data_IF_777920126370
#
_entry.id   IF_777920126370
#
_cell.length_a   1.000
_cell.length_b   1.000
_cell.length_c   1.000
_cell.angle_alpha   90.00
_cell.angle_beta   90.00
_cell.angle_gamma   90.00
#
_symmetry.space_group_name_H-M   'P 1'
#
loop_
_entity.id
_entity.type
_entity.pdbx_description
1 polymer ?
#
# COMPACT_ATOMS: atom_id res chain seq x y z
N UNK A 1 -12.08 31.19 -6.48
CA UNK A 1 -11.91 31.02 -5.12
C UNK A 1 -11.10 29.79 -4.65
N UNK A 2 -9.98 28.88 -5.47
CA UNK A 2 -9.95 27.78 -6.45
C UNK A 2 -8.73 27.01 -5.99
N UNK A 3 -7.83 27.83 -5.32
CA UNK A 3 -6.01 27.49 -4.90
C UNK A 3 -5.92 27.17 -3.99
N UNK A 4 -6.97 26.64 -2.89
CA UNK A 4 -6.56 26.26 -1.63
C UNK A 4 -7.60 24.76 -1.21
N UNK A 5 -8.34 24.30 -2.93
CA UNK A 5 -8.58 22.95 -2.50
C UNK A 5 -7.67 22.42 -3.17
N UNK A 6 -6.64 21.90 -3.97
CA UNK A 6 -6.58 21.68 -5.15
C UNK A 6 -5.22 21.15 -4.22
N UNK A 7 -4.17 21.97 -3.16
CA UNK A 7 -3.26 21.04 -2.38
C UNK A 7 -3.63 19.65 -1.53
N UNK A 8 -4.58 20.14 -0.90
CA UNK A 8 -4.70 18.77 -0.03
C UNK A 8 -5.39 17.59 -0.69
N UNK A 9 -5.51 17.08 -1.83
CA UNK A 9 -5.98 16.57 -2.56
C UNK A 9 -4.66 15.68 -3.06
N UNK A 10 -3.25 16.18 -2.64
CA UNK A 10 -1.89 15.75 -3.54
C UNK A 10 -1.66 14.74 -2.30
N UNK A 11 -1.71 14.87 -1.20
CA UNK A 11 -1.96 13.41 -0.19
C UNK A 11 -2.16 12.42 0.41
N UNK A 12 -3.86 12.81 -0.14
CA UNK A 12 -4.56 11.47 -0.07
C UNK A 12 -4.61 10.08 -1.63
N UNK A 13 -3.43 10.46 -2.30
CA UNK A 13 -3.46 9.44 -3.58
C UNK A 13 -2.56 8.80 -3.26
N UNK A 14 -2.45 7.99 -2.33
CA UNK A 14 -1.85 6.32 -2.23
C UNK A 14 -3.10 6.01 -2.40
N UNK A 15 -3.33 6.03 -4.31
CA UNK A 15 -3.60 5.08 -5.21
C UNK A 15 -2.83 5.04 -6.90
N UNK A 16 -2.76 4.49 -7.24
CA UNK A 16 -2.40 4.09 -8.61
C UNK A 16 -2.72 4.71 -9.42
N UNK A 17 -2.54 6.02 -9.61
CA UNK A 17 -3.73 6.66 -10.45
C UNK A 17 -2.38 7.01 -11.84
N UNK A 18 -2.68 6.79 -12.67
CA UNK A 18 -1.73 7.10 -13.56
C UNK A 18 -2.55 8.72 -14.48
N UNK A 19 -1.43 9.59 -14.66
CA UNK A 19 -1.66 10.72 -14.74
C UNK A 19 -1.60 10.99 -16.21
N UNK A 20 -2.28 11.90 -16.94
CA UNK A 20 -2.32 12.15 -18.36
C UNK A 20 -1.39 12.28 -18.96
N UNK A 21 -0.51 12.97 -18.21
CA UNK A 21 1.26 12.73 -19.34
C UNK A 21 1.69 11.39 -19.40
N UNK A 22 1.36 10.57 -18.08
CA UNK A 22 2.08 9.22 -18.31
C UNK A 22 1.57 8.34 -19.66
N UNK A 23 0.11 8.74 -19.83
CA UNK A 23 -0.47 7.92 -20.99
C UNK A 23 -0.10 8.41 -22.25
N UNK A 24 -0.07 9.81 -22.49
CA UNK A 24 0.74 10.39 -23.98
C UNK A 24 1.80 9.40 -24.54
N UNK A 25 2.68 9.00 -23.61
CA UNK A 25 3.94 8.72 -24.29
C UNK A 25 3.66 7.00 -24.46
N UNK A 26 2.73 6.45 -23.77
CA UNK A 26 2.62 4.39 -23.64
C UNK A 26 3.26 4.36 -25.09
N UNK A 27 2.68 4.84 -25.95
CA UNK A 27 3.41 4.27 -27.22
C UNK A 27 4.77 4.36 -27.83
N UNK A 28 5.21 5.26 -27.03
CA UNK A 28 7.03 5.75 -27.28
C UNK A 28 7.37 5.04 -26.04
N UNK A 29 6.91 4.53 -25.26
CA UNK A 29 7.64 3.51 -24.00
C UNK A 29 7.98 2.21 -24.68
N UNK A 30 9.35 1.73 -23.83
CA UNK A 30 9.64 0.78 -25.02
C UNK A 30 8.91 -0.89 -24.25
N UNK A 31 8.81 -1.74 -24.62
CA UNK A 31 7.84 -2.66 -24.70
C UNK A 31 8.02 -3.19 -23.31
N UNK A 32 9.36 -3.31 -22.67
CA UNK A 32 9.64 -4.17 -21.01
C UNK A 32 9.11 -3.08 -19.98
N UNK A 33 9.07 -2.05 -20.31
CA UNK A 33 8.16 -1.15 -19.62
C UNK A 33 6.38 -1.57 -19.54
N UNK A 34 6.01 -1.33 -20.80
CA UNK A 34 4.58 -1.88 -21.02
C UNK A 34 4.32 -3.06 -20.28
N UNK A 35 5.61 -4.16 -20.70
CA UNK A 35 5.39 -5.57 -19.52
C UNK A 35 5.32 -5.38 -18.10
N UNK A 36 5.99 -5.03 -17.75
CA UNK A 36 6.13 -4.92 -16.34
C UNK A 36 5.15 -3.59 -15.76
N UNK A 37 4.65 -2.67 -16.78
CA UNK A 37 3.47 -1.94 -16.17
C UNK A 37 2.31 -2.67 -16.12
N UNK A 38 1.93 -3.75 -16.92
CA UNK A 38 0.85 -4.46 -17.03
C UNK A 38 0.35 -5.44 -15.77
N UNK A 39 2.12 -5.87 -15.76
CA UNK A 39 2.35 -6.87 -14.54
C UNK A 39 1.92 -6.34 -12.66
N UNK A 40 2.07 -5.34 -12.70
CA UNK A 40 2.35 -4.64 -11.86
C UNK A 40 0.68 -4.77 -10.87
N UNK A 41 -0.73 -4.01 -12.13
CA UNK A 41 -1.87 -4.31 -12.16
C UNK A 41 -2.35 -5.44 -11.60
N UNK A 42 -1.94 -7.06 -12.20
CA UNK A 42 -2.17 -8.21 -11.19
C UNK A 42 -1.87 -8.59 -10.32
N UNK A 43 -1.13 -7.76 -9.52
CA UNK A 43 -0.56 -8.31 -7.98
C UNK A 43 -1.47 -8.59 -7.23
N UNK A 44 -2.33 -9.38 -7.08
CA UNK A 44 -2.99 -10.05 -6.82
C UNK A 44 -2.01 -11.15 -5.91
N UNK A 45 -1.63 -10.90 -4.42
CA UNK A 45 -0.94 -12.30 -3.97
C UNK A 45 -1.39 -12.93 -3.50
N UNK A 46 -1.73 -13.90 -4.60
CA UNK A 46 -2.05 -15.55 -5.01
C UNK A 46 -0.99 -16.63 -4.26
N UNK A 47 -0.96 -16.55 -2.86
CA UNK A 47 -0.24 -17.23 -2.24
C UNK A 47 0.09 -18.82 -2.54
N UNK A 48 0.88 -19.17 -3.12
CA UNK A 48 1.26 -20.01 -3.94
C UNK A 48 1.07 -21.63 -2.85
N UNK A 49 -0.12 -22.24 -3.49
CA UNK A 49 -0.63 -23.29 -2.40
C UNK A 49 0.39 -24.80 -2.33
N UNK A 50 0.66 -24.85 -1.38
CA UNK A 50 2.65 -25.14 -0.61
C UNK A 50 1.84 -26.96 -0.88
N UNK A 51 0.77 -27.09 -0.91
CA UNK A 51 -0.01 -28.93 -0.57
C UNK A 51 -0.11 -29.55 -2.33
N UNK A 52 0.26 -28.64 -3.41
CA UNK A 52 0.50 -29.42 -4.37
C UNK A 52 1.22 -29.95 -5.14
N UNK A 53 2.20 -30.44 -4.03
CA UNK A 53 3.33 -31.55 -4.70
C UNK A 53 2.74 -32.95 -4.52
N UNK A 54 3.04 -33.98 -5.62
CA UNK A 54 1.97 -35.51 -5.35
C UNK A 54 2.70 -36.07 -3.87
N UNK A 55 3.49 -36.14 -3.98
CA UNK A 55 4.55 -36.62 -3.13
C UNK A 55 4.28 -36.24 -1.24
N UNK A 56 3.62 -34.85 -0.83
CA UNK A 56 2.67 -34.35 -0.16
C UNK A 56 1.45 -34.85 -0.07
N UNK A 57 1.04 -34.86 -1.05
CA UNK A 57 -0.44 -35.72 -1.24
C UNK A 57 -0.78 -36.91 -1.06
N UNK A 58 0.65 -38.10 -1.20
CA UNK A 58 1.06 -39.28 -0.79
C UNK A 58 0.68 -39.32 0.38
N UNK A 59 1.85 -38.54 0.79
CA UNK A 59 1.62 -38.66 2.37
C UNK A 59 0.71 -38.48 3.46
N UNK A 60 -0.02 -37.81 2.73
CA UNK A 60 -1.44 -37.78 3.62
C UNK A 60 -1.63 -36.43 5.08
N UNK A 61 -0.41 -35.74 4.48
CA UNK A 61 0.05 -34.50 5.44
C UNK A 61 -0.74 -33.22 4.82
N UNK A 62 -1.52 -32.91 5.01
CA UNK A 62 -2.24 -31.61 4.14
C UNK A 62 -2.21 -30.43 5.23
N UNK A 63 -1.44 -29.52 4.54
CA UNK A 63 -0.99 -28.12 5.15
C UNK A 63 -2.62 -27.27 4.77
N UNK A 64 -3.07 -26.89 6.00
CA UNK A 64 -4.49 -26.22 5.58
C UNK A 64 -3.97 -25.02 5.31
N UNK A 65 -4.27 -24.19 3.59
CA UNK A 65 -3.85 -23.30 3.17
C UNK A 65 -5.29 -22.44 3.23
N UNK A 66 -6.25 -22.55 3.79
CA UNK A 66 -7.58 -22.14 3.98
C UNK A 66 -7.27 -20.78 5.18
N UNK A 67 -7.71 -19.25 4.47
CA UNK A 67 -7.51 -18.19 4.91
C UNK A 67 -8.60 -18.35 6.30
N UNK A 68 -7.78 -18.45 7.39
CA UNK A 68 -8.93 -18.29 8.83
C UNK A 68 -10.38 -17.12 8.59
N UNK A 69 -11.35 -17.70 9.19
CA UNK A 69 -12.52 -16.82 9.75
C UNK A 69 -12.48 -15.37 9.83
N UNK A 70 -11.74 -15.53 11.02
CA UNK A 70 -11.54 -14.11 12.21
C UNK A 70 -9.99 -13.63 10.85
N UNK A 71 -9.12 -14.04 9.89
CA UNK A 71 -8.43 -13.30 9.45
C UNK A 71 -8.69 -11.95 8.92
N UNK A 72 -8.04 -10.98 8.50
CA UNK A 72 -8.01 -9.37 8.69
C UNK A 72 -8.20 -9.59 6.68
N UNK A 73 -7.95 -10.50 5.92
CA UNK A 73 -8.21 -10.45 4.62
C UNK A 73 -9.69 -11.14 4.45
N UNK A 74 -10.04 -12.11 4.97
CA UNK A 74 -11.68 -12.33 5.01
C UNK A 74 -12.39 -11.04 5.35
N UNK A 75 -12.06 -10.12 6.80
CA UNK A 75 -12.69 -9.26 7.45
C UNK A 75 -12.88 -7.88 6.13
N UNK A 76 -11.98 -7.99 5.09
CA UNK A 76 -11.32 -6.35 4.58
C UNK A 76 -11.30 -6.16 5.55
N UNK A 77 -10.30 -5.68 6.25
CA UNK A 77 -10.04 -4.65 7.17
C UNK A 77 -8.75 -4.10 6.40
N UNK A 78 -8.63 -3.27 6.70
CA UNK A 78 -6.66 -2.11 5.98
C UNK A 78 -6.40 -2.83 7.20
N UNK A 79 -5.03 -2.85 7.20
CA UNK A 79 -4.12 -3.19 8.07
C UNK A 79 -3.35 -2.32 8.53
N UNK A 80 -2.83 -2.01 9.21
CA UNK A 80 -2.31 -0.55 9.97
C UNK A 80 -0.96 -0.45 9.29
N UNK A 81 -0.54 0.28 9.11
CA UNK A 81 0.79 0.74 8.38
C UNK A 81 1.99 0.96 9.17
N UNK A 82 3.17 0.19 9.07
CA UNK A 82 4.07 -0.26 9.99
C UNK A 82 4.93 0.83 9.05
N UNK A 83 6.15 1.22 9.67
CA UNK A 83 7.65 1.84 8.99
C UNK A 83 7.90 0.87 7.99
N UNK A 84 8.12 -0.51 7.87
CA UNK A 84 8.56 -0.77 6.80
C UNK A 84 7.73 -2.02 5.96
N UNK A 85 6.09 -0.73 6.08
CA UNK A 85 5.52 -1.64 4.50
C UNK A 85 5.37 -3.24 4.32
N UNK A 86 5.34 -3.68 5.50
CA UNK A 86 4.79 -4.99 5.64
C UNK A 86 3.86 -5.51 6.24
N UNK A 87 3.09 -6.08 4.94
CA UNK A 87 1.78 -6.35 5.39
C UNK A 87 1.32 -7.79 6.54
N UNK A 88 0.47 -7.67 7.59
CA UNK A 88 -0.07 -8.75 7.82
C UNK A 88 -0.12 -10.14 7.41
N UNK A 89 0.44 -11.07 8.07
CA UNK A 89 0.47 -12.61 7.61
C UNK A 89 -1.39 -12.92 7.29
N UNK A 90 -2.06 -14.14 7.01
CA UNK A 90 -3.24 -14.49 6.56
C UNK A 90 -3.73 -14.97 7.60
N UNK A 91 -2.91 -15.39 9.21
CA UNK A 91 -3.54 -15.26 10.61
C UNK A 91 -3.83 -14.12 11.26
N UNK A 92 -3.92 -12.88 10.86
CA UNK A 92 -3.49 -11.71 11.80
C UNK A 92 -4.86 -11.57 11.40
N UNK A 93 -5.64 -11.38 13.11
CA UNK A 93 -7.57 -11.06 13.00
C UNK A 93 -7.89 -9.53 12.64
N UNK A 94 -6.42 -8.43 12.62
CA UNK A 94 -6.80 -7.24 12.22
C UNK A 94 -7.04 -6.42 13.65
N UNK A 95 -6.92 -6.88 14.39
CA UNK A 95 -6.69 -5.58 15.27
C UNK A 95 -5.29 -5.42 16.34
N UNK A 96 -4.75 -4.26 16.62
CA UNK A 96 -4.03 -3.46 16.57
C UNK A 96 -3.97 -4.06 17.67
N UNK A 97 -2.54 -4.73 18.27
CA UNK A 97 -2.35 -5.09 19.62
C UNK A 97 -0.85 -3.95 20.64
N UNK A 98 -0.46 -3.28 19.49
CA UNK A 98 0.69 -2.35 19.47
C UNK A 98 0.54 -1.12 21.18
N UNK A 99 1.41 -0.87 21.48
CA UNK A 99 1.56 0.30 22.05
C UNK A 99 1.53 1.65 21.35
N UNK A 100 1.09 1.62 20.43
CA UNK A 100 0.76 2.96 19.14
C UNK A 100 2.31 3.91 18.98
N UNK A 101 2.90 3.17 19.30
CA UNK A 101 4.35 3.68 18.73
C UNK A 101 4.26 4.42 16.95
N UNK A 102 3.95 2.99 16.42
CA UNK A 102 4.28 3.84 14.78
C UNK A 102 3.07 4.65 14.67
N UNK A 103 1.90 4.84 15.24
CA UNK A 103 0.50 5.91 15.04
C UNK A 103 0.99 7.11 15.62
N UNK A 104 2.26 7.21 16.84
CA UNK A 104 2.45 8.40 17.48
C UNK A 104 3.63 9.00 16.10
N UNK A 105 4.55 8.02 15.68
CA UNK A 105 5.46 8.18 14.25
C UNK A 105 4.96 8.57 13.58
N UNK A 106 4.24 8.19 13.16
CA UNK A 106 3.20 9.11 11.61
C UNK A 106 3.12 10.23 11.86
N UNK A 107 1.83 10.87 13.32
CA UNK A 107 1.56 11.46 13.46
C UNK A 107 2.65 13.04 13.80
N UNK A 108 3.75 12.68 14.53
CA UNK A 108 4.84 13.40 14.31
C UNK A 108 5.58 14.13 13.30
N UNK A 109 5.51 13.22 12.16
CA UNK A 109 6.29 13.29 11.36
C UNK A 109 5.26 13.94 9.97
N UNK A 110 4.20 13.47 10.33
CA UNK A 110 3.22 14.58 9.70
C UNK A 110 2.76 16.05 10.15
N UNK A 111 3.12 16.09 11.66
CA UNK A 111 2.92 17.66 12.15
C UNK A 111 4.20 18.52 11.33
N UNK A 112 5.51 17.31 11.61
CA UNK A 112 6.55 18.45 11.53
C UNK A 112 6.54 18.71 9.35
N UNK A 113 6.04 17.89 8.95
CA UNK A 113 5.92 18.25 7.37
C UNK A 113 5.14 19.44 7.00
N UNK A 114 3.78 19.69 7.79
CA UNK A 114 2.90 20.16 7.66
C UNK A 114 3.38 21.99 8.30
N UNK A 115 4.39 21.84 9.03
CA UNK A 115 5.04 22.95 9.79
C UNK A 115 5.96 23.50 8.87
N UNK A 116 7.24 22.55 8.53
CA UNK A 116 7.66 23.18 7.49
C UNK A 116 7.17 23.57 5.97
N UNK A 117 6.20 22.91 5.96
CA UNK A 117 5.52 23.52 4.38
C UNK A 117 4.52 25.13 4.97
N UNK A 118 4.34 25.67 5.63
CA UNK A 118 3.69 26.40 6.17
C UNK A 118 4.91 27.23 6.79
N UNK A 119 6.33 27.19 7.10
CA UNK A 119 7.39 27.72 7.27
C UNK A 119 7.90 28.65 6.02
N UNK A 120 7.80 27.72 4.99
CA UNK A 120 8.20 27.87 3.81
C UNK A 120 7.16 28.68 2.82
N UNK A 121 6.16 28.68 3.10
CA UNK A 121 4.62 29.40 2.22
C UNK A 121 5.21 30.79 3.07
N UNK A 122 5.07 31.26 4.62
CA UNK A 122 5.60 32.40 4.96
C UNK A 122 6.31 32.79 4.49
N UNK A 123 7.78 32.33 4.30
CA UNK A 123 9.41 32.82 3.75
C UNK A 123 9.21 33.15 2.41
N UNK A 124 8.40 33.01 1.64
CA UNK A 124 8.14 33.01 -0.09
C UNK A 124 7.00 34.02 0.12
N UNK A 125 6.12 34.34 0.87
CA UNK A 125 5.18 35.30 0.46
C UNK A 125 5.56 37.11 0.73
N UNK A 126 6.79 37.24 1.54
CA UNK A 126 7.53 38.45 1.45
C UNK A 126 8.53 38.82 0.38
N UNK A 127 8.78 37.97 -0.32
CA UNK A 127 9.71 37.89 -1.85
C UNK A 127 9.24 38.12 -3.05
#
# INVERSE_FOLDING_TARGET
MDAFTSFFESQSSSRNSWTYDSLKNFRQISPIVQNHLKQRKHSELVLPDLGENEKMKESGFIIPQDIPSHSWLKRGLDAAPNRYGIKPGRHWDGIDRGNGFEKQMFKRTNEKQATEKEAYLWSVCDM
#
